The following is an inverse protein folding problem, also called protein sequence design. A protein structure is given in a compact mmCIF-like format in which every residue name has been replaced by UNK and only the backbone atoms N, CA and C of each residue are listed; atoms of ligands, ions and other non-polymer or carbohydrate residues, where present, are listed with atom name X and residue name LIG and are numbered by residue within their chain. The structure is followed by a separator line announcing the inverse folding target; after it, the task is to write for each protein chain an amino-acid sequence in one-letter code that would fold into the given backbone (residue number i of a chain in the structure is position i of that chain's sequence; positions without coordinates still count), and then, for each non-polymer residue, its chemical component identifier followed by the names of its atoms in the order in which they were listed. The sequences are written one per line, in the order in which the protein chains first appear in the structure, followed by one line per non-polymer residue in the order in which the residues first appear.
data_IF_660935636876
#
_entry.id   IF_660935636876
#
_cell.length_a   1.000
_cell.length_b   1.000
_cell.length_c   1.000
_cell.angle_alpha   90.00
_cell.angle_beta   90.00
_cell.angle_gamma   90.00
#
_symmetry.space_group_name_H-M   'P 1'
#
loop_
_entity.id
_entity.type
_entity.pdbx_description
1 polymer ?
#
# COMPACT_ATOMS: atom_id res chain seq x y z
N UNK A 1 28.81 -21.74 34.97
CA UNK A 1 27.92 -21.94 34.13
C UNK A 1 26.69 -21.23 33.83
N UNK A 2 26.30 -20.72 35.11
CA UNK A 2 25.43 -19.73 34.87
C UNK A 2 25.01 -18.34 34.08
N UNK A 3 26.41 -17.87 34.17
CA UNK A 3 26.55 -16.51 34.34
C UNK A 3 26.73 -16.43 32.29
N UNK A 4 26.98 -17.35 31.71
CA UNK A 4 27.23 -17.92 30.28
C UNK A 4 25.96 -17.70 29.48
N UNK A 5 24.78 -18.67 30.35
CA UNK A 5 23.58 -18.68 29.77
C UNK A 5 22.46 -17.83 30.17
N UNK A 6 22.90 -16.65 31.22
CA UNK A 6 22.51 -15.38 31.95
C UNK A 6 22.72 -14.77 30.24
N UNK A 7 24.01 -14.79 29.83
CA UNK A 7 24.72 -13.67 29.04
C UNK A 7 23.69 -14.09 27.37
N UNK A 8 23.92 -15.52 26.98
CA UNK A 8 23.27 -15.42 26.02
C UNK A 8 22.07 -15.13 25.64
N UNK A 9 20.92 -15.16 27.14
CA UNK A 9 19.75 -14.68 27.35
C UNK A 9 19.86 -13.44 26.71
N UNK A 10 20.33 -12.87 27.62
CA UNK A 10 20.63 -11.07 27.24
C UNK A 10 20.41 -10.76 26.29
N UNK A 11 21.72 -11.58 25.83
CA UNK A 11 21.90 -10.87 23.84
C UNK A 11 20.44 -11.41 22.85
N UNK A 12 20.20 -12.35 23.98
CA UNK A 12 18.58 -12.68 22.61
C UNK A 12 17.51 -11.81 22.96
N UNK A 13 17.85 -11.15 24.25
CA UNK A 13 16.57 -10.24 24.56
C UNK A 13 16.58 -9.38 23.77
N UNK A 14 18.32 -8.84 23.13
CA UNK A 14 17.59 -7.31 22.49
C UNK A 14 17.53 -7.54 20.98
N UNK A 15 17.08 -9.18 20.76
CA UNK A 15 16.54 -9.36 19.49
C UNK A 15 15.22 -9.66 19.45
N UNK A 16 14.59 -9.31 20.44
CA UNK A 16 13.24 -9.79 20.59
C UNK A 16 12.43 -8.68 21.17
N UNK A 17 11.00 -8.17 20.68
CA UNK A 17 10.44 -7.39 21.31
C UNK A 17 8.85 -8.03 21.49
N UNK A 18 8.58 -7.67 22.95
CA UNK A 18 7.13 -8.13 22.65
C UNK A 18 6.39 -6.81 22.71
N UNK A 19 5.02 -7.20 22.23
CA UNK A 19 3.68 -6.18 21.81
C UNK A 19 2.97 -6.97 22.67
N UNK A 20 2.74 -5.99 23.83
CA UNK A 20 1.23 -6.23 24.37
C UNK A 20 0.17 -6.04 24.66
N UNK A 21 0.40 -5.56 22.85
CA UNK A 21 -1.24 -5.24 22.30
C UNK A 21 -1.61 -6.28 21.49
N UNK A 22 -0.90 -7.46 20.88
CA UNK A 22 -0.99 -8.77 19.68
C UNK A 22 -0.99 -9.93 20.87
N UNK A 23 -0.11 -9.64 21.79
CA UNK A 23 0.19 -11.19 22.91
C UNK A 23 1.22 -11.85 21.99
N UNK A 24 1.76 -10.77 21.53
CA UNK A 24 3.26 -11.76 20.44
C UNK A 24 4.55 -11.10 20.76
N UNK A 25 5.64 -12.29 20.76
CA UNK A 25 6.81 -12.17 20.21
C UNK A 25 6.94 -11.72 19.17
N UNK A 26 7.67 -10.44 18.75
CA UNK A 26 8.44 -10.11 17.38
C UNK A 26 9.52 -10.33 17.47
N UNK A 27 10.46 -10.12 16.39
CA UNK A 27 12.60 -10.68 16.43
C UNK A 27 12.23 -8.79 15.92
N UNK A 28 13.14 -8.28 16.20
CA UNK A 28 13.52 -6.42 16.02
C UNK A 28 14.24 -6.36 14.81
N UNK A 29 14.31 -7.54 14.28
CA UNK A 29 15.04 -7.44 12.82
C UNK A 29 13.88 -7.74 11.89
N UNK A 30 12.22 -8.05 11.90
CA UNK A 30 11.42 -7.83 10.82
C UNK A 30 11.54 -6.45 10.43
N UNK A 31 12.66 -6.40 9.63
CA UNK A 31 12.46 -5.01 8.15
C UNK A 31 11.29 -5.22 7.62
N UNK A 32 10.22 -4.29 7.98
CA UNK A 32 9.28 -4.32 7.06
C UNK A 32 9.74 -3.85 5.63
N UNK A 33 9.22 -4.69 4.68
CA UNK A 33 9.23 -4.09 2.69
C UNK A 33 8.71 -3.22 2.63
N UNK A 34 9.59 -2.01 2.80
CA UNK A 34 8.71 -0.52 2.68
C UNK A 34 8.40 -1.10 1.36
N UNK A 35 8.73 -1.54 0.76
CA UNK A 35 8.46 -1.51 -0.59
C UNK A 35 7.15 -2.35 -1.31
N UNK A 36 6.38 -3.38 0.03
CA UNK A 36 5.17 -3.61 0.21
C UNK A 36 4.32 -3.07 0.93
N UNK A 37 3.20 -2.98 0.04
CA UNK A 37 1.75 -2.47 1.13
C UNK A 37 0.53 -2.83 1.05
N UNK A 38 -0.49 -2.78 1.88
CA UNK A 38 -1.75 -3.28 1.31
C UNK A 38 -2.95 -2.36 2.48
N UNK A 39 -3.53 -1.70 1.63
CA UNK A 39 -4.76 -0.34 1.75
C UNK A 39 -5.48 -1.00 1.62
N UNK A 40 -6.95 -0.52 2.06
CA UNK A 40 -8.08 -0.63 1.94
C UNK A 40 -8.80 0.85 2.13
N UNK A 41 -9.47 1.52 1.54
CA UNK A 41 -10.64 2.76 1.50
C UNK A 41 -12.29 2.40 0.90
N UNK A 42 -12.89 2.38 1.85
CA UNK A 42 -14.65 2.86 1.36
C UNK A 42 -14.54 4.15 1.82
N UNK A 43 -15.53 4.73 0.61
CA UNK A 43 -15.93 5.93 0.33
C UNK A 43 -16.98 5.97 -0.62
N UNK A 44 -18.31 6.92 0.41
CA UNK A 44 -19.41 7.05 -0.13
C UNK A 44 -20.04 8.55 -1.08
N UNK A 45 -18.89 9.38 -1.71
CA UNK A 45 -18.93 10.23 -2.71
C UNK A 45 -18.36 9.55 -3.70
N UNK A 46 -18.50 10.54 -5.03
CA UNK A 46 -17.54 10.45 -6.27
C UNK A 46 -16.80 11.96 -6.29
N UNK A 47 -16.28 12.66 -4.95
CA UNK A 47 -14.82 13.14 -4.92
C UNK A 47 -13.48 12.27 -5.38
N UNK A 48 -12.59 12.78 -5.56
CA UNK A 48 -11.23 12.27 -5.80
C UNK A 48 -10.53 12.07 -4.98
N UNK A 49 -9.90 10.91 -4.45
CA UNK A 49 -9.06 10.99 -3.41
C UNK A 49 -8.08 10.38 -3.66
N UNK A 50 -7.01 10.13 -2.60
CA UNK A 50 -5.88 9.98 -2.79
C UNK A 50 -5.51 7.82 -2.27
N UNK A 51 -5.72 7.59 -2.92
CA UNK A 51 -5.64 5.55 -2.51
C UNK A 51 -4.01 5.56 -1.71
N UNK A 52 -3.20 6.25 -2.43
CA UNK A 52 -1.83 5.64 -2.00
C UNK A 52 -0.90 6.85 -2.49
N UNK A 53 0.24 7.42 -1.50
CA UNK A 53 1.01 8.04 -1.50
C UNK A 53 2.58 7.20 -1.30
N UNK A 54 3.84 7.85 -1.93
CA UNK A 54 5.12 7.31 -1.68
C UNK A 54 5.62 8.44 -1.93
N UNK A 55 7.09 8.54 -1.29
CA UNK A 55 7.95 9.93 -1.67
C UNK A 55 8.86 9.40 -3.23
N UNK A 56 8.27 10.56 -4.23
CA UNK A 56 9.42 10.24 -5.08
C UNK A 56 10.93 10.21 -5.08
N UNK A 57 11.44 10.94 -3.72
CA UNK A 57 12.37 11.31 -3.85
C UNK A 57 13.24 9.60 -3.64
N UNK A 58 12.89 8.65 -2.64
CA UNK A 58 12.53 7.34 -2.46
C UNK A 58 12.35 5.71 -3.58
N UNK A 59 11.59 6.36 -4.08
CA UNK A 59 10.81 5.45 -5.25
C UNK A 59 10.85 5.81 -6.54
N UNK A 60 11.60 5.02 -7.23
CA UNK A 60 10.58 5.26 -9.13
C UNK A 60 9.34 5.01 -9.83
N UNK A 61 8.84 3.60 -9.44
CA UNK A 61 8.22 3.33 -10.12
C UNK A 61 7.15 2.57 -8.89
N UNK A 62 5.82 1.79 -9.12
CA UNK A 62 5.21 1.25 -8.77
C UNK A 62 4.37 0.57 -9.06
N UNK A 63 3.65 -0.89 -8.84
CA UNK A 63 2.46 -1.36 -9.51
C UNK A 63 1.55 -1.72 -8.28
N UNK A 64 0.62 -1.73 -8.78
CA UNK A 64 -0.73 -1.89 -8.15
C UNK A 64 -1.84 -2.80 -7.85
N UNK A 65 -2.40 -4.03 -7.47
CA UNK A 65 -3.26 -4.51 -8.00
C UNK A 65 -4.43 -3.91 -7.43
N UNK A 66 -5.43 -3.62 -7.69
CA UNK A 66 -6.69 -2.93 -6.73
C UNK A 66 -7.80 -3.67 -7.44
N UNK A 67 -8.79 -4.64 -5.77
CA UNK A 67 -9.74 -4.96 -6.03
C UNK A 67 -11.15 -3.92 -5.36
N UNK A 68 -12.04 -3.97 -5.96
CA UNK A 68 -13.18 -3.15 -6.01
C UNK A 68 -14.41 -3.52 -5.73
N UNK A 69 -15.38 -3.27 -4.65
CA UNK A 69 -17.01 -4.14 -4.29
C UNK A 69 -17.64 -2.83 -4.11
N UNK A 70 -18.77 -3.29 -4.69
CA UNK A 70 -20.07 -1.88 -4.76
C UNK A 70 -21.11 -3.17 -4.57
N UNK A 71 -21.53 -3.68 -3.44
CA UNK A 71 -22.61 -4.32 -3.51
C UNK A 71 -22.49 -5.83 -3.73
N UNK A 72 -23.18 -6.46 -4.81
CA UNK A 72 -22.71 -7.06 -5.60
C UNK A 72 -21.70 -7.07 -6.78
N UNK A 73 -21.38 -5.81 -7.23
CA UNK A 73 -20.91 -5.37 -8.40
C UNK A 73 -19.07 -5.26 -7.89
N UNK A 74 -18.36 -6.19 -8.76
CA UNK A 74 -16.67 -6.23 -8.72
C UNK A 74 -15.85 -5.67 -9.52
N UNK A 75 -15.01 -4.86 -9.82
CA UNK A 75 -13.94 -4.50 -10.53
C UNK A 75 -12.71 -4.52 -9.89
N UNK A 76 -11.54 -5.22 -10.32
CA UNK A 76 -10.15 -5.51 -10.86
C UNK A 76 -9.18 -4.78 -11.66
N UNK A 77 -8.40 -4.39 -11.21
CA UNK A 77 -7.17 -3.73 -12.26
C UNK A 77 -5.86 -3.94 -11.93
N UNK A 78 -4.72 -3.79 -12.32
CA UNK A 78 -3.70 -3.53 -12.03
C UNK A 78 -3.39 -2.41 -12.69
N UNK A 79 -2.26 -1.37 -12.06
CA UNK A 79 -1.95 -0.13 -12.48
C UNK A 79 -0.37 -0.31 -12.17
N UNK A 80 0.13 0.45 -13.18
CA UNK A 80 1.92 0.49 -13.57
C UNK A 80 1.44 1.98 -13.56
N UNK A 81 2.71 2.81 -12.01
CA UNK A 81 3.31 3.93 -12.96
C UNK A 81 4.74 4.11 -12.74
N UNK A 82 5.27 5.21 -13.48
CA UNK A 82 6.66 5.55 -13.08
C UNK A 82 6.93 7.25 -13.44
N UNK A 83 7.78 7.54 -12.71
CA UNK A 83 7.77 9.25 -12.40
C UNK A 83 9.68 9.56 -12.99
N UNK A 84 9.65 10.91 -13.65
CA UNK A 84 10.98 11.45 -13.52
C UNK A 84 10.76 12.35 -12.49
N UNK A 85 10.21 12.86 -11.66
CA UNK A 85 10.53 13.77 -10.45
C UNK A 85 9.64 15.15 -10.78
N UNK A 86 8.91 14.55 -11.89
CA UNK A 86 8.05 16.19 -12.12
C UNK A 86 6.73 16.06 -12.45
N UNK A 87 6.70 14.68 -13.50
CA UNK A 87 5.21 14.15 -14.31
C UNK A 87 5.08 12.38 -13.91
N UNK A 88 4.31 12.39 -14.24
CA UNK A 88 3.74 10.98 -13.28
C UNK A 88 3.03 10.18 -14.82
N UNK A 89 4.21 8.78 -15.84
CA UNK A 89 3.33 8.09 -16.84
C UNK A 89 2.17 7.22 -15.69
N UNK A 90 0.97 6.98 -16.36
CA UNK A 90 0.26 5.65 -15.20
C UNK A 90 -0.31 4.99 -16.86
N UNK A 91 -0.11 3.82 -16.90
CA UNK A 91 -1.08 2.80 -17.35
C UNK A 91 -1.79 1.94 -16.74
N UNK A 92 -3.13 1.33 -17.05
CA UNK A 92 -4.09 0.57 -16.55
C UNK A 92 -4.02 -0.77 -16.99
N UNK A 93 -4.16 -1.99 -16.48
CA UNK A 93 -4.03 -3.61 -17.93
C UNK A 93 -5.11 -4.34 -16.63
N UNK A 94 -5.40 -5.10 -17.34
CA UNK A 94 -5.74 -6.59 -16.80
C UNK A 94 -6.80 -6.14 -15.69
N UNK A 95 -8.01 -5.42 -16.98
CA UNK A 95 -9.52 -4.78 -15.96
C UNK A 95 -10.28 -5.93 -16.35
N UNK A 96 -10.71 -6.38 -15.20
CA UNK A 96 -12.07 -7.20 -14.71
C UNK A 96 -13.07 -7.01 -14.21
N UNK A 97 -14.22 -6.75 -14.98
CA UNK A 97 -15.22 -6.08 -14.15
C UNK A 97 -16.94 -6.46 -14.82
N UNK A 98 -17.63 -5.98 -13.79
CA UNK A 98 -18.87 -6.57 -14.21
C UNK A 98 -19.43 -4.92 -14.49
N UNK A 99 -18.71 -4.12 -13.71
CA UNK A 99 -19.31 -2.37 -13.27
C UNK A 99 -18.04 -1.60 -13.38
N UNK A 100 -17.99 -0.76 -14.15
CA UNK A 100 -17.06 0.24 -13.70
C UNK A 100 -17.15 0.77 -12.42
N UNK A 101 -16.47 0.55 -11.48
CA UNK A 101 -16.45 1.25 -9.79
C UNK A 101 -15.78 1.95 -9.82
N UNK A 102 -14.72 2.76 -10.17
CA UNK A 102 -13.86 3.85 -10.17
C UNK A 102 -12.57 3.73 -11.46
N UNK A 103 -12.22 5.25 -11.24
CA UNK A 103 -11.11 5.44 -12.52
C UNK A 103 -9.82 5.83 -11.74
N UNK A 104 -8.66 5.75 -12.00
CA UNK A 104 -7.58 5.93 -11.58
C UNK A 104 -6.97 7.12 -12.26
N UNK A 105 -6.03 8.21 -11.81
CA UNK A 105 -4.86 8.74 -12.40
C UNK A 105 -3.69 9.19 -11.20
N UNK A 106 -2.37 9.86 -12.10
CA UNK A 106 -1.52 9.82 -10.81
C UNK A 106 -0.90 11.16 -11.25
N UNK A 107 -0.51 11.59 -9.75
CA UNK A 107 0.33 12.96 -9.96
C UNK A 107 1.16 13.18 -8.69
N UNK A 108 2.28 14.20 -9.25
CA UNK A 108 3.33 14.79 -8.27
C UNK A 108 2.69 15.85 -7.24
N UNK A 109 2.58 15.93 -6.18
CA UNK A 109 2.39 16.84 -5.13
C UNK A 109 3.53 17.19 -3.97
N UNK A 110 4.35 18.05 -3.97
CA UNK A 110 5.46 18.06 -3.11
C UNK A 110 6.07 17.45 -3.45
N UNK A 111 6.24 16.43 -2.01
CA UNK A 111 7.67 15.10 -2.10
C UNK A 111 6.73 13.85 -2.45
N UNK A 112 5.89 13.70 -3.07
CA UNK A 112 4.83 12.65 -3.01
C UNK A 112 4.48 11.89 -4.44
N UNK A 113 4.86 11.05 -4.87
CA UNK A 113 3.69 10.69 -5.93
C UNK A 113 2.58 10.15 -5.08
N UNK A 114 1.25 10.49 -5.69
CA UNK A 114 0.08 9.77 -5.50
C UNK A 114 -1.03 9.46 -6.67
N UNK A 115 -1.42 7.90 -5.90
CA UNK A 115 -2.27 7.32 -6.64
C UNK A 115 -3.66 7.76 -6.51
N UNK A 116 -4.44 8.18 -7.56
CA UNK A 116 -5.84 9.13 -7.04
C UNK A 116 -6.86 8.32 -7.66
N UNK A 117 -7.98 8.18 -6.95
CA UNK A 117 -9.29 7.10 -7.27
C UNK A 117 -10.40 8.02 -7.28
N UNK A 118 -11.48 8.06 -8.22
CA UNK A 118 -11.98 8.57 -8.46
C UNK A 118 -13.64 7.66 -8.42
N UNK A 119 -14.20 7.01 -7.45
CA UNK A 119 -15.37 6.75 -7.48
C UNK A 119 -16.56 6.38 -8.65
N UNK A 120 -16.86 5.90 -9.07
CA UNK A 120 -18.22 6.07 -9.85
C UNK A 120 -19.58 6.78 -9.74
N UNK A 121 -19.76 5.97 -8.12
CA UNK A 121 -20.74 6.44 -8.02
C UNK A 121 -20.76 7.02 -6.25
N UNK A 122 -22.07 7.49 -5.69
CA UNK A 122 -21.54 8.07 -4.33
C UNK A 122 -22.32 6.69 -3.14
N UNK A 123 -22.65 5.56 -3.59
CA UNK A 123 -23.29 4.20 -2.79
C UNK A 123 -21.79 4.04 -2.58
N UNK A 124 -21.69 3.27 -1.29
CA UNK A 124 -20.56 2.81 -0.48
C UNK A 124 -19.55 1.53 -1.57
N UNK A 125 -18.65 2.49 -1.69
CA UNK A 125 -17.68 1.53 -2.58
C UNK A 125 -16.48 0.80 -1.68
N UNK A 126 -16.37 -0.26 -1.86
CA UNK A 126 -14.82 -0.74 -1.04
C UNK A 126 -13.48 -0.91 -2.06
N UNK A 127 -12.53 -0.32 -1.83
CA UNK A 127 -11.39 -0.60 -2.81
C UNK A 127 -9.97 -0.97 -1.84
N UNK A 128 -9.65 -1.97 -2.08
CA UNK A 128 -8.36 -2.94 -1.68
C UNK A 128 -7.53 -3.11 -2.51
N UNK A 129 -5.84 -2.50 -1.90
CA UNK A 129 -4.70 -2.98 -3.28
C UNK A 129 -3.77 -3.19 -2.31
N UNK A 130 -3.18 -3.91 -3.04
CA UNK A 130 -1.49 -4.53 -2.86
C UNK A 130 -0.53 -3.75 -3.72
N UNK A 131 0.43 -3.15 -3.17
CA UNK A 131 1.14 -1.91 -4.24
C UNK A 131 2.65 -2.84 -3.72
N UNK A 132 3.19 -2.63 -4.95
CA UNK A 132 5.10 -3.18 -4.80
C UNK A 132 5.71 -1.39 -5.20
N UNK A 133 6.29 -1.28 -4.63
CA UNK A 133 7.43 -0.03 -5.03
C UNK A 133 8.91 -0.72 -5.76
N UNK A 134 9.79 0.17 -6.50
CA UNK A 134 10.60 0.17 -7.28
C UNK A 134 11.22 1.31 -6.73
N UNK A 135 12.66 1.17 -6.35
CA UNK A 135 13.63 2.14 -5.50
C UNK A 135 14.31 3.12 -6.85
N UNK A 136 14.45 4.31 -6.43
CA UNK A 136 14.80 5.51 -7.38
C UNK A 136 16.10 5.26 -7.61
#
# INVERSE_FOLDING_TARGET
MAISKSFKLAELIRHIEYDSTDDVIKTSKRTQDKNKKRGSETKTSTDVFNLDTFAHADFRAARYIVAMSKGTDFHSTEIMLIHDGTTVSITQYGVLQDATLATFDADISGANVRLRCTPASATSTTMKFDRTLVDA
#
